data_IF_920869991360
#
_entry.id   IF_920869991360
#
_cell.length_a   1.000
_cell.length_b   1.000
_cell.length_c   1.000
_cell.angle_alpha   90.00
_cell.angle_beta   90.00
_cell.angle_gamma   90.00
#
_symmetry.space_group_name_H-M   'P 1'
#
loop_
_entity.id
_entity.type
_entity.pdbx_description
1 polymer ?
#
# COMPACT_ATOMS: atom_id res chain seq x y z
N UNK A 1 -3.78 -3.33 -1.35
CA UNK A 1 -1.90 -3.76 -1.26
C UNK A 1 -1.19 -2.60 -1.30
N UNK A 2 -0.30 -1.82 -0.36
CA UNK A 2 0.67 -0.83 -0.69
C UNK A 2 2.10 -1.77 -0.82
N UNK A 3 2.75 -1.97 -1.61
CA UNK A 3 4.00 -2.33 -2.60
C UNK A 3 5.32 -1.31 -1.86
N UNK A 4 5.57 -0.24 -1.07
CA UNK A 4 6.21 0.61 -1.74
C UNK A 4 7.59 1.15 -0.60
N UNK A 5 8.68 2.09 -1.19
CA UNK A 5 9.76 2.74 -0.59
C UNK A 5 9.04 3.89 0.15
N UNK A 6 9.87 4.15 0.85
CA UNK A 6 9.59 5.79 1.49
C UNK A 6 9.54 6.89 1.01
N UNK A 7 7.97 7.17 -0.30
CA UNK A 7 8.53 8.27 -0.98
C UNK A 7 7.04 8.88 -0.96
N UNK A 8 6.74 9.83 -1.04
CA UNK A 8 5.20 10.82 -0.91
C UNK A 8 4.05 9.77 -1.19
N UNK A 9 4.71 8.78 -2.84
CA UNK A 9 3.87 8.33 -3.24
C UNK A 9 2.38 7.25 -2.03
N UNK A 10 3.40 6.86 -1.28
CA UNK A 10 3.08 6.10 0.13
C UNK A 10 2.26 6.81 0.35
N UNK A 11 2.29 8.05 1.51
CA UNK A 11 1.22 8.69 2.36
C UNK A 11 0.15 9.00 0.81
N UNK A 12 -0.05 9.43 -0.14
CA UNK A 12 -1.33 9.67 -1.11
C UNK A 12 -1.59 8.19 -1.54
N UNK A 13 -1.22 7.32 -1.65
CA UNK A 13 -1.91 6.25 -2.04
C UNK A 13 -2.83 5.15 -0.31
N UNK A 14 -2.30 5.56 0.77
CA UNK A 14 -2.59 4.92 2.02
C UNK A 14 -4.23 5.98 2.27
N UNK A 15 -3.99 7.23 1.78
CA UNK A 15 -5.09 8.18 1.87
C UNK A 15 -5.84 8.25 0.66
N UNK A 16 -5.73 7.83 -0.42
CA UNK A 16 -6.33 7.63 -1.54
C UNK A 16 -7.76 6.50 -0.97
N UNK A 17 -6.83 5.39 -0.59
CA UNK A 17 -7.69 4.15 -0.05
C UNK A 17 -8.64 4.42 1.37
N UNK A 18 -8.23 5.23 1.92
CA UNK A 18 -8.79 5.60 2.93
C UNK A 18 -10.16 6.54 2.73
N UNK A 19 -9.94 7.36 1.70
CA UNK A 19 -10.86 8.75 0.86
C UNK A 19 -12.12 7.96 0.18
N UNK A 20 -11.79 6.84 -0.14
CA UNK A 20 -12.78 5.86 -1.11
C UNK A 20 -13.53 4.61 -0.35
N UNK A 21 -13.22 4.52 1.17
CA UNK A 21 -13.41 3.53 1.79
C UNK A 21 -13.35 1.92 1.79
N UNK A 22 -11.77 2.34 0.95
CA UNK A 22 -10.68 1.08 0.76
C UNK A 22 -9.85 0.50 1.69
N UNK A 23 -9.99 -0.57 2.53
CA UNK A 23 -9.10 -1.17 3.37
C UNK A 23 -7.64 -0.97 2.57
N UNK A 24 -6.96 -0.15 3.28
CA UNK A 24 -5.19 -0.13 2.52
C UNK A 24 -4.40 -1.31 3.45
N UNK A 25 -3.75 -2.08 3.04
CA UNK A 25 -2.75 -2.78 3.77
C UNK A 25 -1.50 -2.68 2.87
N UNK A 26 -0.12 -1.51 3.95
CA UNK A 26 1.05 -1.68 3.86
C UNK A 26 2.57 -2.67 3.90
N UNK A 27 2.77 -3.34 3.08
CA UNK A 27 4.31 -3.45 3.22
C UNK A 27 5.43 -3.30 2.81
N UNK A 28 6.40 -2.96 3.72
CA UNK A 28 7.49 -1.92 3.53
C UNK A 28 8.00 -3.25 2.25
N UNK A 29 8.91 -2.20 1.32
CA UNK A 29 10.01 -2.60 0.57
C UNK A 29 11.04 -3.38 0.63
N UNK A 30 11.33 -3.57 1.52
CA UNK A 30 12.33 -4.38 1.63
C UNK A 30 11.78 -5.77 2.24
N UNK A 31 10.42 -6.49 2.11
CA UNK A 31 10.12 -7.98 2.19
C UNK A 31 10.42 -8.57 0.84
N UNK A 32 10.57 -10.13 0.95
CA UNK A 32 10.68 -10.93 0.09
C UNK A 32 9.22 -11.06 -1.13
N UNK A 33 8.88 -11.40 -2.37
CA UNK A 33 7.84 -11.54 -3.07
C UNK A 33 7.09 -12.40 -2.43
N UNK A 34 7.46 -13.63 -1.22
CA UNK A 34 6.64 -14.62 -0.84
C UNK A 34 5.86 -14.11 0.42
N UNK A 35 6.47 -13.42 0.87
CA UNK A 35 6.13 -12.60 2.10
C UNK A 35 4.90 -11.75 1.53
N UNK A 36 5.08 -10.89 0.86
CA UNK A 36 3.97 -9.97 0.15
C UNK A 36 2.84 -10.78 -0.64
N UNK A 37 3.03 -11.86 -1.22
CA UNK A 37 2.17 -13.24 -1.62
C UNK A 37 1.26 -13.76 -0.75
N UNK A 38 1.96 -13.85 0.62
CA UNK A 38 1.16 -14.23 1.63
C UNK A 38 0.26 -13.35 2.24
N UNK A 39 0.88 -12.24 2.29
CA UNK A 39 -0.50 -11.09 2.65
C UNK A 39 -1.86 -10.53 2.06
N UNK A 40 -1.21 -10.70 0.21
CA UNK A 40 -2.07 -10.52 -0.53
C UNK A 40 -3.66 -11.71 -0.29
N UNK A 41 -2.80 -13.00 -0.50
CA UNK A 41 -3.42 -14.33 -0.13
C UNK A 41 -4.60 -14.16 0.97
N UNK A 42 -3.94 -13.52 1.85
CA UNK A 42 -4.74 -13.67 3.34
C UNK A 42 -6.20 -12.20 3.37
N UNK A 43 -5.08 -11.44 3.09
CA UNK A 43 -6.16 -9.93 2.74
C UNK A 43 -7.37 -9.95 1.15
N UNK A 44 -6.74 -10.79 0.63
CA UNK A 44 -7.94 -10.90 -0.82
C UNK A 44 -7.98 -9.94 -1.35
N UNK A 45 -6.84 -8.99 -1.49
CA UNK A 45 -5.88 -8.05 -2.01
C UNK A 45 -6.57 -8.26 -3.76
N UNK A 46 -7.45 -6.75 -4.56
CA UNK A 46 -7.67 -6.74 -5.94
C UNK A 46 -6.84 -5.59 -6.53
N UNK A 47 -5.78 -5.37 -5.90
CA UNK A 47 -5.07 -4.12 -6.34
C UNK A 47 -3.62 -3.71 -5.88
N UNK A 48 -2.53 -3.80 -6.38
CA UNK A 48 -1.31 -3.78 -5.77
C UNK A 48 -0.81 -2.44 -6.23
N UNK A 49 -0.19 -1.97 -5.26
CA UNK A 49 0.19 -0.32 -5.39
C UNK A 49 1.86 -0.65 -5.44
N UNK A 50 2.69 -0.07 -6.27
CA UNK A 50 4.19 -0.51 -5.70
C UNK A 50 5.04 0.41 -6.90
N UNK A 51 6.20 0.49 -6.82
CA UNK A 51 7.33 1.13 -7.50
C UNK A 51 8.41 0.62 -8.58
N UNK A 52 8.61 1.20 -9.54
CA UNK A 52 9.74 -0.05 -10.02
C UNK A 52 10.78 -0.27 -9.63
N UNK A 53 11.66 0.73 -8.60
CA UNK A 53 12.38 0.24 -8.46
C UNK A 53 12.35 1.03 -6.42
N UNK A 54 13.54 0.65 -5.71
CA UNK A 54 13.49 1.78 -4.49
C UNK A 54 15.12 1.85 -4.33
N UNK A 55 15.45 2.72 -3.32
CA UNK A 55 17.06 2.75 -2.93
C UNK A 55 17.32 2.61 -1.42
N UNK A 56 17.86 1.43 -0.93
CA UNK A 56 18.17 1.02 0.17
C UNK A 56 19.70 0.91 0.42
N UNK A 57 20.31 1.75 1.82
CA UNK A 57 21.79 2.07 1.67
C UNK A 57 22.32 1.93 0.05
N UNK A 58 22.11 2.82 -0.17
CA UNK A 58 22.45 3.36 -2.16
C UNK A 58 22.54 1.95 -3.20
N UNK A 59 21.44 0.72 -2.61
CA UNK A 59 21.33 -0.08 -3.70
C UNK A 59 19.52 -0.20 -3.92
N UNK A 60 20.14 -0.31 -5.57
CA UNK A 60 18.99 -0.27 -5.85
C UNK A 60 18.03 -1.71 -5.49
N UNK A 61 16.69 -1.82 -5.11
CA UNK A 61 15.73 -2.80 -4.68
C UNK A 61 14.54 -2.96 -5.92
N UNK A 62 14.53 -4.26 -6.38
CA UNK A 62 13.34 -3.99 -7.32
C UNK A 62 12.16 -4.71 -7.18
N UNK A 63 11.64 -3.50 -6.60
CA UNK A 63 10.28 -3.65 -6.15
C UNK A 63 8.88 -4.00 -7.07
N UNK A 64 9.16 -3.61 -8.55
CA UNK A 64 8.33 -4.57 -9.30
C UNK A 64 8.13 -5.78 -9.68
N UNK A 65 9.55 -5.89 -10.14
CA UNK A 65 9.97 -7.08 -10.13
C UNK A 65 9.47 -8.55 -8.96
N UNK A 66 9.65 -7.97 -8.07
CA UNK A 66 9.62 -8.54 -6.18
C UNK A 66 7.74 -8.71 -6.38
N UNK A 67 7.10 -7.74 -7.40
CA UNK A 67 5.87 -7.45 -7.15
C UNK A 67 5.18 -8.91 -8.15
N UNK A 68 5.92 -8.62 -8.95
CA UNK A 68 4.88 -9.33 -10.21
C UNK A 68 4.84 -10.76 -9.70
N UNK A 69 6.34 -11.63 -9.18
CA UNK A 69 6.43 -12.25 -8.64
C UNK A 69 5.75 -12.79 -7.32
N UNK A 70 4.79 -12.24 -6.53
CA UNK A 70 4.36 -11.95 -5.80
C UNK A 70 2.73 -12.13 -6.08
N UNK A 71 3.01 -11.39 -7.11
CA UNK A 71 0.86 -10.90 -7.61
C UNK A 71 0.94 -12.65 -8.42
N UNK A 72 1.77 -13.50 -8.85
CA UNK A 72 1.54 -15.10 -9.33
C UNK A 72 1.11 -15.73 -8.48
N UNK A 73 -0.40 -16.10 -9.40
CA UNK A 73 -1.30 -17.64 -8.46
C UNK A 73 -1.99 -16.67 -7.45
N UNK A 74 -2.20 -15.28 -7.53
CA UNK A 74 -3.08 -14.16 -6.46
C UNK A 74 -4.16 -13.64 -6.87
N UNK A 75 -4.99 -12.89 -6.10
CA UNK A 75 -6.55 -12.21 -6.80
C UNK A 75 -6.18 -10.69 -7.06
N UNK A 76 -4.82 -10.59 -7.64
CA UNK A 76 -4.42 -8.92 -7.99
C UNK A 76 -4.87 -9.15 -9.40
N UNK A 77 -5.70 -8.14 -9.53
CA UNK A 77 -5.99 -7.79 -10.99
C UNK A 77 -5.44 -6.62 -11.28
N UNK A 78 -5.17 -5.98 -11.06
CA UNK A 78 -4.68 -4.48 -11.17
C UNK A 78 -3.30 -4.21 -9.94
N UNK A 79 -2.26 -3.36 -10.73
CA UNK A 79 -1.18 -2.68 -10.73
C UNK A 79 -0.74 -1.91 -11.03
N UNK A 80 -0.53 -0.75 -9.83
CA UNK A 80 -0.11 0.24 -10.09
C UNK A 80 1.24 0.75 -9.78
N UNK A 81 2.04 1.43 -10.78
CA UNK A 81 3.43 1.65 -10.31
C UNK A 81 3.94 2.86 -10.93
N UNK A 82 4.65 3.48 -9.66
CA UNK A 82 5.44 4.70 -9.73
C UNK A 82 6.61 4.74 -10.09
N UNK A 83 6.84 5.54 -10.98
CA UNK A 83 8.68 5.89 -11.82
C UNK A 83 9.67 6.51 -10.79
N UNK A 84 10.01 5.80 -9.86
CA UNK A 84 10.95 6.32 -8.56
C UNK A 84 12.51 6.51 -9.30
N UNK A 85 12.87 5.52 -9.99
CA UNK A 85 14.23 5.45 -9.94
C UNK A 85 14.45 5.53 -11.80
N UNK A 86 15.44 5.51 -12.68
CA UNK A 86 15.70 5.40 -13.74
C UNK A 86 15.59 3.91 -14.03
N UNK A 87 15.55 2.83 -13.03
CA UNK A 87 15.55 1.28 -13.35
C UNK A 87 14.68 1.41 -14.19
N UNK A 88 14.97 0.07 -15.29
CA UNK A 88 13.75 -0.64 -16.08
C UNK A 88 13.13 -1.11 -15.07
N UNK A 89 11.79 -1.65 -15.38
CA UNK A 89 11.25 -2.46 -14.96
C UNK A 89 10.25 -3.08 -16.56
N UNK A 90 9.13 -4.00 -15.98
CA UNK A 90 8.66 -4.74 -17.31
C UNK A 90 6.97 -4.45 -16.86
N UNK A 91 6.52 -3.79 -17.93
CA UNK A 91 4.82 -3.80 -17.72
C UNK A 91 3.74 -4.64 -18.02
N UNK A 92 2.99 -5.16 -17.60
CA UNK A 92 2.11 -6.04 -18.43
C UNK A 92 0.65 -5.46 -18.95
N UNK A 93 0.35 -5.08 -20.00
CA UNK A 93 -0.39 -4.61 -20.89
C UNK A 93 -1.72 -5.34 -20.19
N UNK A 94 -2.84 -4.53 -19.97
CA UNK A 94 -3.84 -4.96 -19.33
C UNK A 94 -4.29 -5.13 -17.86
N UNK A 95 -2.86 -5.15 -17.17
CA UNK A 95 -2.61 -5.73 -15.70
C UNK A 95 -1.93 -3.96 -14.93
N UNK A 96 -0.88 -4.00 -15.48
CA UNK A 96 -0.08 -2.78 -15.05
C UNK A 96 -0.39 -1.71 -15.13
N UNK A 97 -0.68 -0.25 -14.87
CA UNK A 97 -0.34 1.27 -15.24
C UNK A 97 0.32 2.04 -14.39
N UNK A 98 1.09 2.74 -15.15
CA UNK A 98 1.87 3.77 -15.07
C UNK A 98 1.24 5.18 -13.93
N UNK A 99 1.55 5.21 -12.69
CA UNK A 99 1.15 6.37 -11.35
C UNK A 99 0.99 7.28 -11.91
N UNK A 100 1.78 8.23 -12.70
CA UNK A 100 2.15 9.15 -13.47
C UNK A 100 1.20 9.62 -14.87
N UNK A 101 0.72 8.89 -15.53
CA UNK A 101 0.12 8.63 -16.72
C UNK A 101 -1.67 8.65 -16.40
N UNK A 102 -2.02 7.77 -15.42
CA UNK A 102 -3.42 7.87 -14.70
C UNK A 102 -3.72 9.05 -14.11
N UNK A 103 -2.49 9.34 -13.05
CA UNK A 103 -3.45 10.83 -12.26
C UNK A 103 -3.29 11.88 -13.31
N UNK A 104 -2.70 11.72 -14.76
CA UNK A 104 -2.93 12.71 -15.47
C UNK A 104 -4.40 13.01 -16.06
N UNK A 105 -4.94 11.96 -16.06
CA UNK A 105 -6.25 11.77 -16.33
C UNK A 105 -7.66 11.92 -15.63
N UNK A 106 -7.15 11.21 -13.98
CA UNK A 106 -7.82 11.85 -12.77
C UNK A 106 -8.33 12.88 -12.56
N UNK A 107 -9.20 12.88 -12.27
CA UNK A 107 -10.16 14.03 -11.73
C UNK A 107 -9.77 14.84 -10.48
N UNK A 108 -9.83 15.39 -10.26
CA UNK A 108 -9.06 16.40 -9.01
C UNK A 108 -10.83 16.28 -8.23
N UNK A 109 -11.93 16.20 -8.84
CA UNK A 109 -12.91 16.03 -7.52
C UNK A 109 -13.07 14.38 -7.58
N UNK A 110 -13.41 14.80 -6.01
CA UNK A 110 -13.44 12.69 -5.11
C UNK A 110 -14.07 12.93 -4.22
N UNK A 111 -15.00 13.16 -4.05
CA UNK A 111 -15.87 13.29 -2.50
C UNK A 111 -15.61 12.23 -1.86
N UNK A 112 -15.06 12.26 -0.46
CA UNK A 112 -14.78 11.40 0.17
C UNK A 112 -16.47 10.33 1.17
N UNK A 113 -15.61 9.50 1.03
CA UNK A 113 -16.62 8.34 1.04
C UNK A 113 -16.85 8.28 2.82
N UNK A 114 -18.38 8.41 3.34
CA UNK A 114 -19.20 8.20 4.75
C UNK A 114 -18.83 7.20 5.08
N UNK A 115 -18.54 6.88 6.25
CA UNK A 115 -17.79 5.82 6.64
C UNK A 115 -18.26 5.62 8.20
N UNK A 116 -18.68 4.43 8.73
CA UNK A 116 -19.05 4.57 10.14
C UNK A 116 -17.84 4.51 11.16
N UNK A 117 -18.07 4.87 12.18
CA UNK A 117 -16.80 4.82 13.25
C UNK A 117 -15.63 3.51 13.02
N UNK A 118 -16.51 2.25 13.05
CA UNK A 118 -16.09 0.87 13.05
C UNK A 118 -15.88 0.10 12.07
N UNK A 119 -15.86 1.12 10.60
CA UNK A 119 -15.78 0.21 9.68
C UNK A 119 -14.10 0.37 9.56
N UNK A 120 -13.65 -0.69 8.86
CA UNK A 120 -12.18 -1.04 8.69
C UNK A 120 -11.23 0.26 7.93
N UNK A 121 -10.27 0.67 8.51
CA UNK A 121 -9.24 1.60 7.91
C UNK A 121 -8.13 0.79 7.09
N UNK A 122 -7.23 0.34 8.18
CA UNK A 122 -6.53 -0.85 7.11
C UNK A 122 -6.16 -1.89 8.10
N UNK A 123 -5.64 -3.28 7.31
CA UNK A 123 -4.92 -3.77 7.93
C UNK A 123 -3.05 -4.08 8.20
N UNK A 124 -2.52 -4.34 8.92
CA UNK A 124 -1.29 -4.49 9.91
C UNK A 124 -0.55 -5.80 9.71
N UNK A 125 0.27 -6.03 8.95
CA UNK A 125 0.37 -7.34 9.45
C UNK A 125 2.40 -7.39 10.13
N UNK A 126 1.52 -8.25 11.06
CA UNK A 126 2.79 -8.29 12.18
C UNK A 126 3.44 -9.98 11.80
N UNK A 127 4.62 -10.15 12.56
CA UNK A 127 5.05 -11.45 12.33
C UNK A 127 4.50 -12.34 13.77
N UNK A 128 4.12 -13.23 13.06
CA UNK A 128 3.31 -14.00 13.97
C UNK A 128 4.14 -14.97 14.25
N UNK A 129 3.59 -15.72 15.91
CA UNK A 129 4.58 -16.73 16.67
C UNK A 129 4.03 -18.09 15.63
N UNK A 130 3.16 -18.50 15.03
CA UNK A 130 3.07 -19.43 14.14
C UNK A 130 3.79 -19.50 12.61
N UNK A 131 4.11 -18.75 11.98
CA UNK A 131 4.60 -18.49 10.84
C UNK A 131 3.93 -18.37 9.55
N UNK A 132 2.76 -17.96 10.13
CA UNK A 132 1.48 -17.18 9.43
C UNK A 132 1.68 -15.97 9.80
N UNK A 133 1.48 -14.79 8.76
CA UNK A 133 1.50 -13.83 9.22
C UNK A 133 0.15 -13.26 9.76
N UNK A 134 -0.08 -11.89 11.14
CA UNK A 134 -1.37 -11.48 11.54
C UNK A 134 -1.79 -10.55 10.68
N UNK A 135 -2.79 -10.06 10.24
CA UNK A 135 -3.18 -8.98 10.11
C UNK A 135 -3.71 -8.41 11.17
N UNK A 136 -3.73 -7.48 11.82
CA UNK A 136 -4.20 -6.77 12.46
C UNK A 136 -4.69 -5.75 11.92
N UNK A 137 -6.29 -5.58 12.34
CA UNK A 137 -7.37 -4.41 11.89
C UNK A 137 -7.33 -3.45 12.41
N UNK A 138 -7.26 -2.05 12.15
CA UNK A 138 -7.58 -0.76 13.07
C UNK A 138 -8.81 -0.45 11.62
N UNK A 139 -10.00 -0.10 13.02
CA UNK A 139 -10.89 0.48 12.86
C UNK A 139 -11.12 2.31 12.87
N UNK A 140 -11.83 2.91 12.06
CA UNK A 140 -12.05 4.32 11.27
C UNK A 140 -11.91 5.28 12.29
N UNK A 141 -12.47 5.34 12.72
CA UNK A 141 -12.94 6.52 14.22
C UNK A 141 -11.70 6.44 15.60
N UNK A 142 -11.87 5.12 16.22
CA UNK A 142 -11.17 5.23 17.33
C UNK A 142 -9.50 5.65 17.13
N UNK A 143 -8.88 4.75 15.79
CA UNK A 143 -7.67 4.94 15.41
C UNK A 143 -7.21 6.37 15.44
N UNK A 144 -7.54 6.99 14.10
CA UNK A 144 -8.18 8.38 14.17
C UNK A 144 -8.04 9.46 15.26
N UNK A 145 -8.81 9.10 16.30
CA UNK A 145 -9.02 10.13 17.19
C UNK A 145 -7.70 9.80 18.17
N UNK A 146 -7.54 8.50 18.04
CA UNK A 146 -5.95 8.07 19.36
C UNK A 146 -4.62 8.40 18.76
N UNK A 147 -4.39 8.29 17.35
CA UNK A 147 -3.70 8.95 16.71
C UNK A 147 -3.43 9.95 17.07
N UNK A 148 -4.43 11.18 16.46
CA UNK A 148 -4.40 12.58 16.34
C UNK A 148 -4.39 12.89 18.29
N UNK A 149 -4.91 12.49 19.35
CA UNK A 149 -4.25 12.35 20.50
C UNK A 149 -2.99 12.61 21.02
N UNK A 150 -2.64 11.91 20.96
CA UNK A 150 -1.29 11.11 21.32
C UNK A 150 -0.13 11.86 20.83
N UNK A 151 -0.52 12.27 19.41
CA UNK A 151 0.62 13.42 18.82
C UNK A 151 0.37 14.67 19.21
N UNK A 152 -0.58 15.38 19.49
CA UNK A 152 -0.76 16.31 20.40
C UNK A 152 -0.38 16.30 21.59
N UNK A 153 -0.35 15.40 22.30
CA UNK A 153 -0.42 15.49 24.04
C UNK A 153 1.21 15.40 24.31
N UNK A 154 1.70 13.77 23.44
CA UNK A 154 3.09 13.00 23.29
C UNK A 154 4.17 14.14 23.08
N UNK A 155 4.36 14.56 21.59
CA UNK A 155 5.09 15.55 21.01
C UNK A 155 4.78 16.95 20.65
N UNK A 156 3.44 17.13 21.20
CA UNK A 156 2.98 19.32 21.32
C UNK A 156 2.97 19.57 20.11
N UNK A 157 2.46 18.89 19.43
CA UNK A 157 2.69 18.94 18.05
C UNK A 157 0.88 18.86 17.40
N UNK A 158 -0.13 20.28 17.38
CA UNK A 158 -1.03 20.27 16.71
C UNK A 158 -1.22 20.39 15.25
#
# INVERSE_FOLDING_TARGET
MIYMPMIPELAIACLACARIGAVHSVVFGGFSSEALKNRIIDCDGKMLITANAGVRGGKSVPLKQNADAAMEGTSIEYCMVVKHTEDACEMQSGRDYFWHEEMAKASYDCPAEEMDAEDPLFILYTSGSTGKPKGVLHTTAGYLVYTSLTHQYVFGLS
#
